data_IF_206828363836
#
_entry.id   IF_206828363836
#
_cell.length_a   1.000
_cell.length_b   1.000
_cell.length_c   1.000
_cell.angle_alpha   90.00
_cell.angle_beta   90.00
_cell.angle_gamma   90.00
#
_symmetry.space_group_name_H-M   'P 1'
#
loop_
_entity.id
_entity.type
_entity.pdbx_description
1 polymer ?
#
# COMPACT_ATOMS: atom_id res chain seq x y z
N UNK A 1 0.30 -8.56 5.73
CA UNK A 1 0.20 -8.44 7.02
C UNK A 1 -0.41 -7.51 8.12
N UNK A 2 -0.64 -7.74 9.75
CA UNK A 2 -1.95 -6.68 10.13
C UNK A 2 -1.41 -5.53 10.77
N UNK A 3 -1.66 -4.75 11.28
CA UNK A 3 -0.99 -3.47 11.07
C UNK A 3 -0.93 -3.55 12.46
N UNK A 4 0.27 -3.21 12.99
CA UNK A 4 1.06 -2.86 14.64
C UNK A 4 -0.36 -2.52 15.39
N UNK A 5 -0.88 -2.76 16.47
CA UNK A 5 -2.16 -2.47 17.30
C UNK A 5 -1.73 -0.34 17.40
N UNK A 6 -0.72 -0.08 17.76
CA UNK A 6 -0.14 1.43 17.80
C UNK A 6 -0.41 2.52 16.70
N UNK A 7 -0.38 1.50 15.86
CA UNK A 7 -0.61 2.59 14.37
C UNK A 7 -1.91 1.99 14.20
N UNK A 8 -2.70 0.95 14.70
CA UNK A 8 -4.09 0.91 14.48
C UNK A 8 -5.01 2.09 14.96
N UNK A 9 -4.29 2.01 16.36
CA UNK A 9 -4.90 3.13 17.33
C UNK A 9 -5.09 4.92 16.72
N UNK A 10 -3.80 5.10 16.43
CA UNK A 10 -3.65 6.10 15.95
C UNK A 10 -4.12 6.59 14.21
N UNK A 11 -4.44 5.44 13.44
CA UNK A 11 -5.43 5.53 12.44
C UNK A 11 -7.02 5.85 12.90
N UNK A 12 -7.43 5.29 14.19
CA UNK A 12 -8.50 5.12 14.65
C UNK A 12 -9.06 6.38 15.11
N UNK A 13 -7.84 7.33 15.48
CA UNK A 13 -7.83 8.96 15.94
C UNK A 13 -8.83 9.54 15.15
N UNK A 14 -7.32 9.34 14.27
CA UNK A 14 -7.68 9.95 12.64
C UNK A 14 -9.44 9.74 12.09
N UNK A 15 -9.31 8.76 12.06
CA UNK A 15 -10.83 8.66 11.69
C UNK A 15 -12.11 9.08 12.29
N UNK A 16 -11.87 9.46 13.43
CA UNK A 16 -12.75 9.46 14.45
C UNK A 16 -13.02 11.05 14.42
N UNK A 17 -11.34 11.69 14.47
CA UNK A 17 -11.42 13.16 14.74
C UNK A 17 -11.86 13.75 12.83
N UNK A 18 -11.66 13.01 11.89
CA UNK A 18 -12.42 13.19 10.51
C UNK A 18 -13.68 13.39 10.64
N UNK A 19 -13.74 12.40 11.05
CA UNK A 19 -15.43 12.03 11.05
C UNK A 19 -16.67 12.85 11.84
N UNK A 20 -16.10 13.28 13.14
CA UNK A 20 -16.22 14.23 13.65
C UNK A 20 -16.57 15.67 13.01
N UNK A 21 -15.43 15.92 12.29
CA UNK A 21 -15.58 17.42 11.96
C UNK A 21 -16.54 17.27 10.52
N UNK A 22 -16.53 16.08 9.52
CA UNK A 22 -16.93 15.82 8.80
C UNK A 22 -18.69 16.28 9.04
N UNK A 23 -19.46 15.53 9.88
CA UNK A 23 -20.70 15.27 11.08
C UNK A 23 -20.87 17.33 10.89
N UNK A 24 -20.04 17.63 11.79
CA UNK A 24 -20.28 18.98 12.33
C UNK A 24 -19.91 19.98 10.96
N UNK A 25 -19.49 20.20 9.59
CA UNK A 25 -19.68 20.71 8.33
C UNK A 25 -20.84 20.54 7.59
N UNK A 26 -21.77 19.07 7.93
CA UNK A 26 -22.77 18.56 6.74
C UNK A 26 -24.14 19.46 8.09
N UNK A 27 -23.88 19.09 8.79
CA UNK A 27 -24.58 19.99 9.88
C UNK A 27 -25.32 21.57 9.45
N UNK A 28 -23.75 22.39 9.47
CA UNK A 28 -24.10 23.76 9.08
C UNK A 28 -24.65 23.86 7.87
N UNK A 29 -24.05 23.03 6.43
CA UNK A 29 -24.11 22.91 5.21
C UNK A 29 -26.39 22.44 4.94
N UNK A 30 -26.33 21.32 5.87
CA UNK A 30 -27.92 21.53 6.13
C UNK A 30 -28.46 22.31 6.51
N UNK A 31 -28.58 22.83 7.33
CA UNK A 31 -28.85 24.12 7.97
C UNK A 31 -29.21 25.32 7.23
N UNK A 32 -27.67 25.69 6.61
CA UNK A 32 -27.81 26.87 5.22
C UNK A 32 -29.05 26.27 4.30
N UNK A 33 -29.03 25.30 3.49
CA UNK A 33 -29.79 24.63 2.48
C UNK A 33 -31.35 24.68 2.68
N UNK A 34 -31.73 24.23 4.06
CA UNK A 34 -33.39 24.87 4.91
C UNK A 34 -33.30 26.25 4.94
N UNK A 35 -32.52 27.49 5.51
CA UNK A 35 -32.64 28.43 5.09
C UNK A 35 -32.80 28.91 3.68
N UNK A 36 -31.75 28.42 2.71
CA UNK A 36 -32.14 28.72 1.71
C UNK A 36 -33.55 28.63 0.78
N UNK A 37 -34.55 27.53 1.36
CA UNK A 37 -35.06 26.73 1.11
C UNK A 37 -36.36 27.81 1.21
N UNK A 38 -36.36 28.16 2.80
CA UNK A 38 -37.43 29.47 3.56
C UNK A 38 -37.47 31.17 2.70
N UNK A 39 -36.23 30.97 2.25
CA UNK A 39 -35.48 32.24 1.41
C UNK A 39 -36.27 32.25 0.44
N UNK A 40 -36.48 31.58 -0.28
CA UNK A 40 -37.20 31.66 -1.29
C UNK A 40 -38.90 31.11 -1.33
N UNK A 41 -39.01 30.36 -0.11
CA UNK A 41 -40.51 30.34 0.17
C UNK A 41 -40.79 32.10 0.58
N UNK A 42 -40.25 32.69 1.29
CA UNK A 42 -40.32 33.90 1.81
C UNK A 42 -40.30 35.42 0.62
N UNK A 43 -39.43 34.95 -0.82
CA UNK A 43 -39.57 36.10 -1.21
C UNK A 43 -41.05 35.70 -2.16
N UNK A 44 -41.16 34.45 -2.64
CA UNK A 44 -42.40 34.00 -3.30
C UNK A 44 -44.02 34.68 -2.67
N UNK A 45 -43.83 34.57 -1.32
CA UNK A 45 -44.41 35.20 -0.24
C UNK A 45 -44.89 36.54 0.03
N UNK A 46 -43.68 37.37 -0.50
CA UNK A 46 -43.47 38.96 -0.43
C UNK A 46 -44.17 39.00 -1.85
N UNK A 47 -43.78 38.55 -2.64
CA UNK A 47 -44.16 39.18 -4.13
C UNK A 47 -45.81 38.54 -4.08
N UNK A 48 -46.58 38.31 -3.72
CA UNK A 48 -47.69 37.75 -3.28
C UNK A 48 -48.55 39.21 -2.64
N UNK A 49 -47.95 39.05 -1.28
CA UNK A 49 -48.28 40.19 -0.43
C UNK A 49 -47.71 41.61 -0.97
N UNK A 50 -47.11 41.96 -1.85
CA UNK A 50 -46.87 43.58 -2.54
C UNK A 50 -47.80 43.58 -3.55
N UNK A 51 -48.32 42.28 -4.80
CA UNK A 51 -49.75 42.60 -5.08
C UNK A 51 -50.96 42.84 -5.10
N UNK A 52 -50.92 41.79 -3.11
CA UNK A 52 -52.45 42.36 -2.85
C UNK A 52 -52.52 44.04 -1.86
N UNK A 53 -51.16 44.27 -1.58
CA UNK A 53 -50.76 45.70 -1.29
C UNK A 53 -51.24 46.61 -2.30
N UNK A 54 -50.43 46.36 -3.22
CA UNK A 54 -50.91 47.48 -4.43
C UNK A 54 -51.98 47.34 -5.00
N UNK A 55 -53.39 46.58 -4.22
CA UNK A 55 -54.75 46.35 -5.12
C UNK A 55 -55.40 46.90 -3.46
N UNK A 56 -55.24 46.65 -2.69
CA UNK A 56 -55.85 47.12 -1.35
C UNK A 56 -54.37 47.46 -0.34
N UNK A 57 -54.23 49.12 -0.02
CA UNK A 57 -53.17 49.22 1.24
C UNK A 57 -53.64 49.50 2.49
N UNK A 58 -54.76 48.33 3.01
CA UNK A 58 -54.75 48.27 4.18
C UNK A 58 -53.80 48.05 4.86
N UNK A 59 -53.35 48.54 5.98
CA UNK A 59 -52.73 48.66 7.67
C UNK A 59 -52.33 47.18 7.35
N UNK A 60 -53.24 46.44 7.49
CA UNK A 60 -52.91 44.75 7.68
C UNK A 60 -51.97 44.14 6.78
N UNK A 61 -52.09 44.83 5.26
CA UNK A 61 -51.45 44.39 4.30
C UNK A 61 -50.03 44.77 4.01
N UNK A 62 -50.03 46.28 4.75
CA UNK A 62 -48.32 46.66 4.73
C UNK A 62 -47.81 46.11 5.75
N UNK A 63 -48.53 45.59 6.72
CA UNK A 63 -47.49 45.09 8.14
C UNK A 63 -47.21 43.69 7.48
N UNK A 64 -47.72 43.42 6.47
CA UNK A 64 -47.63 41.96 6.25
C UNK A 64 -46.84 41.83 5.39
N UNK A 65 -46.38 42.65 4.44
CA UNK A 65 -44.80 43.04 3.25
C UNK A 65 -43.89 43.19 4.27
N UNK A 66 -44.02 44.54 5.55
CA UNK A 66 -43.12 44.30 6.20
C UNK A 66 -42.19 43.24 7.45
N UNK A 67 -43.03 42.36 7.99
CA UNK A 67 -42.96 41.19 8.18
C UNK A 67 -42.35 39.91 7.14
N UNK A 68 -42.40 40.38 6.10
CA UNK A 68 -41.65 39.45 5.29
C UNK A 68 -40.40 39.80 4.64
N UNK A 69 -40.14 41.50 4.58
CA UNK A 69 -38.98 41.96 4.34
C UNK A 69 -38.04 41.76 5.39
N UNK A 70 -38.76 41.63 6.93
CA UNK A 70 -37.74 41.30 7.92
C UNK A 70 -37.76 40.04 7.87
N UNK A 71 -38.27 38.99 7.75
CA UNK A 71 -38.20 37.66 7.88
C UNK A 71 -37.00 36.81 6.98
N UNK A 72 -36.79 37.84 5.40
CA UNK A 72 -36.11 38.16 4.39
C UNK A 72 -34.47 37.89 4.78
N UNK A 73 -34.69 39.52 5.70
CA UNK A 73 -33.53 39.79 5.87
C UNK A 73 -33.13 39.27 7.16
N UNK A 74 -33.58 38.32 8.25
CA UNK A 74 -33.04 37.53 8.68
C UNK A 74 -32.59 36.23 8.22
N UNK A 75 -33.57 35.72 7.22
CA UNK A 75 -32.78 34.34 6.52
C UNK A 75 -31.49 34.62 5.92
N UNK A 76 -31.64 36.09 5.62
CA UNK A 76 -29.79 36.00 4.82
C UNK A 76 -29.23 36.01 5.55
N UNK A 77 -28.98 36.53 6.48
CA UNK A 77 -28.16 36.84 7.76
C UNK A 77 -28.04 34.93 8.30
N UNK A 78 -29.26 34.45 8.51
CA UNK A 78 -28.58 32.98 8.58
C UNK A 78 -28.01 32.15 7.97
N UNK A 79 -28.63 32.13 6.57
CA UNK A 79 -27.32 31.47 5.54
C UNK A 79 -26.40 31.88 5.75
N UNK A 80 -25.96 33.09 5.60
CA UNK A 80 -24.32 33.63 5.59
C UNK A 80 -23.97 33.34 6.93
N UNK A 81 -24.29 33.19 8.09
CA UNK A 81 -23.91 32.69 9.31
C UNK A 81 -23.63 31.28 9.13
N UNK A 82 -24.41 30.48 8.54
CA UNK A 82 -24.51 28.45 8.25
C UNK A 82 -22.91 28.19 7.77
N UNK A 83 -22.92 29.16 6.59
CA UNK A 83 -21.92 28.71 5.84
C UNK A 83 -20.76 29.12 6.28
N UNK A 84 -20.73 30.48 6.67
CA UNK A 84 -19.57 31.22 7.75
C UNK A 84 -18.90 29.71 8.87
N UNK A 85 -19.75 29.16 9.56
CA UNK A 85 -19.37 28.08 10.73
C UNK A 85 -18.95 27.16 9.99
N UNK A 86 -19.69 26.66 8.84
CA UNK A 86 -19.42 25.84 7.94
C UNK A 86 -17.91 25.31 7.80
N UNK A 87 -17.10 26.55 6.91
CA UNK A 87 -15.94 27.18 6.60
C UNK A 87 -14.85 27.24 7.56
N UNK A 88 -15.29 27.53 9.16
CA UNK A 88 -14.52 28.07 10.22
C UNK A 88 -14.68 26.58 10.76
N UNK A 89 -15.61 25.88 10.95
CA UNK A 89 -15.48 24.26 11.57
C UNK A 89 -13.96 23.62 10.78
N UNK A 90 -13.96 23.38 9.41
CA UNK A 90 -13.21 22.80 8.16
C UNK A 90 -11.74 23.80 8.49
N UNK A 91 -11.47 24.85 8.77
CA UNK A 91 -10.47 25.64 8.84
C UNK A 91 -9.66 25.26 9.96
N UNK A 92 -10.31 25.28 11.31
CA UNK A 92 -10.32 25.04 12.69
C UNK A 92 -9.71 23.51 12.88
N UNK A 93 -10.20 22.45 12.31
CA UNK A 93 -9.75 21.29 12.66
C UNK A 93 -9.04 20.69 11.68
N UNK A 94 -8.43 21.76 10.73
CA UNK A 94 -7.78 21.19 9.36
C UNK A 94 -6.31 21.31 10.28
N UNK A 95 -5.98 21.72 11.62
CA UNK A 95 -4.31 22.13 11.78
C UNK A 95 -4.28 20.52 12.61
N UNK A 96 -5.48 19.96 13.41
CA UNK A 96 -5.40 18.66 14.26
C UNK A 96 -5.78 17.43 13.45
N UNK A 97 -6.15 17.98 12.40
CA UNK A 97 -6.18 16.58 11.40
C UNK A 97 -5.27 15.99 10.84
N UNK A 98 -4.61 16.91 10.08
CA UNK A 98 -3.10 17.42 9.78
C UNK A 98 -2.44 16.45 10.96
N UNK A 99 -2.12 16.99 12.45
CA UNK A 99 -1.46 16.24 13.34
C UNK A 99 -1.05 15.10 13.62
N UNK A 100 -2.67 14.88 13.93
CA UNK A 100 -3.07 13.30 13.96
C UNK A 100 -2.52 12.10 12.67
N UNK A 101 -2.32 12.69 11.63
CA UNK A 101 -2.09 11.46 10.30
C UNK A 101 -0.49 11.85 10.24
N UNK A 102 -0.02 12.87 10.89
CA UNK A 102 1.43 13.32 10.61
C UNK A 102 1.43 11.99 11.63
N UNK A 103 1.41 11.93 12.83
CA UNK A 103 1.64 11.22 14.27
C UNK A 103 1.17 9.68 14.04
N UNK A 104 0.29 9.34 13.08
CA UNK A 104 -0.40 8.51 12.46
C UNK A 104 0.93 7.56 11.34
N UNK A 105 1.43 8.38 10.22
CA UNK A 105 2.50 7.69 9.74
C UNK A 105 3.74 8.03 10.33
N UNK A 106 4.07 9.04 11.31
CA UNK A 106 5.67 8.89 11.81
C UNK A 106 5.70 7.09 12.85
N UNK A 107 4.65 7.08 13.68
CA UNK A 107 4.30 5.68 14.34
C UNK A 107 4.64 4.58 13.17
N UNK A 108 4.04 4.97 11.98
CA UNK A 108 3.84 3.62 11.34
C UNK A 108 5.70 3.17 10.54
N UNK A 109 6.06 4.83 10.10
CA UNK A 109 7.65 4.80 9.89
C UNK A 109 8.78 3.85 10.93
N UNK A 110 8.26 3.97 12.45
CA UNK A 110 9.05 3.64 13.24
C UNK A 110 8.94 2.00 12.85
N UNK A 111 7.50 1.55 12.95
CA UNK A 111 7.60 0.50 13.35
C UNK A 111 7.79 0.06 12.24
N UNK A 112 7.65 0.26 10.81
CA UNK A 112 8.17 -0.57 9.63
C UNK A 112 9.92 -0.69 9.96
N UNK A 113 10.47 0.35 10.28
CA UNK A 113 11.79 0.41 10.20
C UNK A 113 12.03 -1.28 11.83
N UNK A 114 11.40 -0.86 12.54
CA UNK A 114 11.69 -1.94 13.49
C UNK A 114 11.25 -3.02 12.67
N UNK A 115 10.24 -3.40 12.16
CA UNK A 115 9.94 -4.40 11.86
C UNK A 115 11.63 -5.13 10.48
N UNK A 116 11.85 -4.20 10.04
CA UNK A 116 12.73 -4.23 9.21
C UNK A 116 14.02 -5.07 9.96
N UNK A 117 14.49 -4.51 10.84
CA UNK A 117 15.63 -4.67 11.38
C UNK A 117 16.06 -5.45 11.97
N UNK A 118 14.37 -6.23 12.62
CA UNK A 118 14.51 -6.77 13.83
C UNK A 118 14.61 -8.44 13.07
N UNK A 119 14.13 -8.15 11.93
CA UNK A 119 14.16 -9.61 10.87
C UNK A 119 15.46 -9.68 10.08
N UNK A 120 16.03 -8.44 9.29
CA UNK A 120 17.02 -8.38 8.35
C UNK A 120 17.97 -9.23 8.94
N UNK A 121 18.92 -9.47 9.81
CA UNK A 121 20.39 -10.32 10.24
C UNK A 121 19.71 -11.80 9.55
N UNK A 122 18.18 -12.07 10.36
CA UNK A 122 17.89 -13.52 10.48
C UNK A 122 17.39 -14.18 8.72
N UNK A 123 17.27 -12.82 7.92
CA UNK A 123 16.90 -13.02 6.64
C UNK A 123 18.57 -13.14 6.10
N UNK A 124 19.34 -12.44 6.06
CA UNK A 124 20.72 -12.51 5.48
C UNK A 124 21.51 -13.85 6.03
N UNK A 125 21.33 -14.26 7.27
CA UNK A 125 21.58 -15.24 7.66
C UNK A 125 21.15 -16.40 6.83
N UNK A 126 19.82 -16.72 6.90
CA UNK A 126 19.05 -17.68 5.51
C UNK A 126 19.99 -17.91 4.72
N UNK A 127 19.92 -16.35 3.24
CA UNK A 127 20.63 -16.22 2.43
C UNK A 127 22.48 -17.37 2.57
N UNK A 128 22.91 -16.62 3.49
CA UNK A 128 24.28 -17.51 3.91
C UNK A 128 23.83 -18.56 4.30
N UNK A 129 23.39 -19.40 4.66
CA UNK A 129 23.23 -20.77 4.93
C UNK A 129 22.72 -21.38 3.36
N UNK A 130 21.91 -21.05 2.93
CA UNK A 130 21.67 -21.28 1.28
C UNK A 130 22.65 -21.40 0.86
N UNK A 131 23.90 -20.19 0.79
CA UNK A 131 24.91 -20.21 -0.49
C UNK A 131 25.78 -21.45 0.34
N UNK A 132 26.06 -21.28 1.66
CA UNK A 132 26.75 -22.72 1.98
C UNK A 132 26.45 -24.01 1.34
N UNK A 133 24.90 -24.37 1.57
CA UNK A 133 24.55 -25.26 1.45
C UNK A 133 24.62 -25.89 -0.10
N UNK A 134 24.21 -24.66 -0.83
CA UNK A 134 24.62 -24.79 -2.36
C UNK A 134 25.82 -24.94 -2.51
N UNK A 135 26.72 -24.29 -2.23
CA UNK A 135 28.49 -24.65 -2.45
C UNK A 135 28.90 -26.18 -1.95
N UNK A 136 28.27 -26.39 -1.51
CA UNK A 136 28.77 -27.86 -0.47
C UNK A 136 28.41 -29.19 -1.30
N UNK A 137 27.07 -28.38 -2.14
CA UNK A 137 26.49 -30.11 -2.76
C UNK A 137 27.24 -29.85 -4.53
N UNK A 138 28.10 -29.01 -4.54
CA UNK A 138 28.88 -28.93 -5.76
C UNK A 138 30.09 -29.35 -5.74
N UNK A 139 30.28 -29.31 -4.25
CA UNK A 139 31.72 -30.50 -3.70
C UNK A 139 31.09 -31.68 -3.45
N UNK A 140 30.50 -31.89 -3.38
CA UNK A 140 29.98 -33.21 -3.41
C UNK A 140 29.95 -33.95 -4.88
N UNK A 141 29.45 -33.57 -5.07
CA UNK A 141 29.50 -34.15 -6.82
C UNK A 141 30.55 -33.98 -7.69
N UNK A 142 31.49 -32.83 -7.41
CA UNK A 142 32.57 -33.45 -7.55
C UNK A 142 33.77 -34.23 -6.99
N UNK A 143 33.30 -34.65 -5.72
CA UNK A 143 33.86 -35.85 -5.11
C UNK A 143 33.66 -37.06 -5.94
N UNK A 144 32.35 -37.11 -5.93
CA UNK A 144 31.44 -38.53 -6.60
C UNK A 144 32.31 -38.51 -8.24
N UNK A 145 32.32 -37.31 -8.64
CA UNK A 145 33.09 -37.48 -10.04
C UNK A 145 34.58 -38.40 -9.81
N UNK A 146 35.17 -37.51 -8.77
CA UNK A 146 36.55 -38.08 -8.75
C UNK A 146 36.70 -39.38 -7.87
N UNK A 147 35.69 -39.76 -7.27
CA UNK A 147 36.08 -41.33 -6.74
C UNK A 147 35.09 -42.12 -7.75
N UNK A 148 34.59 -42.41 -8.64
CA UNK A 148 34.11 -43.07 -9.78
C UNK A 148 35.21 -42.92 -10.75
N UNK A 149 35.91 -41.78 -10.76
CA UNK A 149 37.23 -41.86 -12.04
C UNK A 149 38.55 -42.60 -10.86
N UNK A 150 38.49 -42.33 -10.03
CA UNK A 150 39.70 -43.19 -9.58
C UNK A 150 38.98 -44.67 -9.34
N UNK A 151 37.87 -45.09 -9.40
CA UNK A 151 37.69 -46.60 -9.22
C UNK A 151 38.55 -47.01 -10.74
N UNK A 152 38.37 -46.75 -12.11
CA UNK A 152 38.82 -47.21 -13.29
C UNK A 152 40.00 -46.76 -13.36
N UNK A 153 40.94 -45.39 -12.52
CA UNK A 153 42.41 -45.57 -12.83
C UNK A 153 42.69 -46.14 -12.26
N UNK A 154 42.53 -46.52 -10.71
CA UNK A 154 43.26 -47.40 -9.53
C UNK A 154 43.42 -48.46 -10.22
N UNK A 155 42.24 -49.42 -10.45
CA UNK A 155 42.17 -50.53 -11.33
C UNK A 155 42.83 -50.50 -12.63
N UNK A 156 43.44 -49.86 -13.52
CA UNK A 156 44.23 -49.76 -14.02
C UNK A 156 45.56 -49.89 -13.91
N UNK A 157 45.74 -49.13 -13.12
CA UNK A 157 47.20 -49.09 -12.40
C UNK A 157 47.86 -50.26 -11.95
N UNK A 158 46.71 -50.51 -10.53
CA UNK A 158 46.96 -52.22 -10.07
C UNK A 158 47.16 -53.32 -11.40
N UNK A 159 46.74 -53.00 -12.06
CA UNK A 159 46.12 -54.75 -13.10
C UNK A 159 47.73 -54.31 -13.96
N UNK A 160 47.67 -53.68 -15.12
CA UNK A 160 47.94 -53.04 -16.27
C UNK A 160 48.04 -51.86 -16.51
N UNK A 161 49.38 -50.50 -16.31
CA UNK A 161 49.20 -49.58 -16.91
C UNK A 161 49.22 -49.67 -18.40
N UNK A 162 50.01 -50.63 -18.99
CA UNK A 162 49.95 -49.63 -20.37
C UNK A 162 49.13 -50.13 -21.59
N UNK A 163 48.08 -51.02 -20.64
CA UNK A 163 46.29 -50.96 -21.61
C UNK A 163 45.69 -50.24 -20.65
N UNK A 164 45.72 -49.64 -19.40
CA UNK A 164 44.88 -48.64 -19.08
C UNK A 164 45.00 -47.42 -20.11
N UNK A 165 46.39 -47.13 -20.26
CA UNK A 165 46.57 -45.56 -21.34
C UNK A 165 46.16 -46.25 -22.58
N UNK A 166 45.38 -47.00 -22.90
CA UNK A 166 45.23 -47.60 -24.67
C UNK A 166 43.20 -47.64 -24.36
N UNK A 167 43.14 -47.38 -23.00
CA UNK A 167 41.49 -48.03 -22.54
C UNK A 167 40.89 -46.81 -22.65
N UNK A 168 39.22 -46.70 -23.03
CA UNK A 168 38.29 -45.59 -23.32
C UNK A 168 38.02 -44.77 -22.01
N UNK A 169 38.39 -44.00 -21.69
CA UNK A 169 38.17 -42.95 -20.18
C UNK A 169 36.75 -42.89 -20.12
N UNK A 170 36.83 -42.98 -18.74
CA UNK A 170 35.38 -42.62 -18.22
C UNK A 170 34.94 -41.12 -18.74
N UNK A 171 33.82 -40.89 -19.14
CA UNK A 171 32.79 -39.55 -19.63
C UNK A 171 31.99 -39.39 -18.63
N UNK A 172 32.10 -37.73 -17.66
CA UNK A 172 30.89 -37.81 -16.97
C UNK A 172 30.35 -36.82 -17.49
N UNK A 173 28.87 -36.71 -17.52
CA UNK A 173 27.71 -35.62 -17.63
C UNK A 173 28.60 -34.07 -17.24
N UNK A 174 28.69 -33.08 -18.07
CA UNK A 174 29.16 -31.34 -17.39
C UNK A 174 27.52 -30.72 -17.60
N UNK A 175 27.90 -30.36 -15.77
CA UNK A 175 26.32 -29.55 -15.80
C UNK A 175 26.65 -27.88 -15.98
N UNK A 176 26.15 -27.50 -16.04
CA UNK A 176 26.22 -25.88 -16.06
C UNK A 176 25.41 -25.25 -14.82
N UNK A 177 26.48 -24.76 -13.97
CA UNK A 177 26.12 -24.52 -12.99
C UNK A 177 25.63 -23.18 -12.64
N UNK A 178 26.05 -21.86 -13.19
CA UNK A 178 26.03 -20.74 -14.14
C UNK A 178 25.10 -20.42 -15.50
N UNK A 179 24.70 -19.22 -15.98
CA UNK A 179 23.39 -19.05 -16.65
C UNK A 179 24.44 -19.03 -17.65
N UNK A 180 23.74 -19.80 -18.84
CA UNK A 180 23.59 -20.13 -20.52
C UNK A 180 22.91 -19.25 -20.93
N UNK A 181 22.91 -18.79 -21.68
CA UNK A 181 21.06 -18.17 -22.47
C UNK A 181 20.35 -19.00 -22.77
N UNK A 182 19.24 -18.65 -22.90
CA UNK A 182 18.30 -19.76 -23.15
C UNK A 182 17.70 -20.68 -22.84
N UNK A 183 18.44 -21.59 -22.00
CA UNK A 183 18.06 -22.84 -21.54
C UNK A 183 17.56 -22.38 -19.97
N UNK A 184 16.67 -24.08 -19.30
CA UNK A 184 16.41 -23.54 -18.37
C UNK A 184 17.20 -23.92 -16.93
N UNK A 185 17.77 -23.04 -16.39
CA UNK A 185 18.63 -23.02 -15.69
C UNK A 185 18.85 -23.71 -13.83
N UNK A 186 18.04 -24.65 -14.08
CA UNK A 186 17.78 -25.61 -12.90
C UNK A 186 18.35 -25.67 -11.29
N UNK A 187 19.85 -26.21 -12.05
CA UNK A 187 20.97 -26.45 -10.36
C UNK A 187 21.87 -25.52 -10.60
N UNK A 188 21.45 -23.99 -11.39
CA UNK A 188 22.68 -22.76 -11.33
C UNK A 188 22.19 -21.49 -10.33
N UNK A 189 22.72 -20.50 -10.48
CA UNK A 189 22.33 -19.19 -9.53
C UNK A 189 23.26 -18.39 -10.67
N UNK A 190 22.18 -17.31 -11.01
CA UNK A 190 23.05 -16.54 -11.98
C UNK A 190 22.02 -14.62 -11.67
N UNK A 191 23.38 -13.97 -12.14
CA UNK A 191 23.29 -12.18 -11.70
C UNK A 191 21.81 -11.93 -11.66
N UNK A 192 21.14 -12.56 -13.18
CA UNK A 192 19.77 -12.16 -13.50
C UNK A 192 18.71 -12.66 -12.56
N UNK A 193 19.07 -13.98 -12.03
CA UNK A 193 18.16 -14.29 -11.07
C UNK A 193 18.00 -13.57 -9.84
N UNK A 194 18.86 -13.76 -9.44
CA UNK A 194 19.56 -13.16 -8.10
C UNK A 194 18.93 -11.42 -7.83
N UNK A 195 18.74 -10.43 -9.20
CA UNK A 195 18.58 -9.48 -9.25
C UNK A 195 16.73 -9.15 -9.27
N UNK A 196 16.29 -10.33 -10.22
CA UNK A 196 14.49 -10.90 -10.26
C UNK A 196 14.17 -10.76 -8.92
N UNK A 197 14.72 -12.43 -8.22
CA UNK A 197 14.73 -12.33 -6.80
C UNK A 197 14.64 -11.18 -6.05
N UNK A 198 15.79 -10.75 -6.16
CA UNK A 198 15.78 -9.39 -5.01
C UNK A 198 15.08 -7.98 -5.25
N UNK A 199 14.59 -7.91 -6.35
CA UNK A 199 14.17 -6.51 -7.26
C UNK A 199 12.36 -6.87 -6.87
N UNK A 200 11.90 -8.10 -7.59
CA UNK A 200 10.42 -8.45 -7.58
C UNK A 200 10.32 -9.11 -6.75
N UNK A 201 10.55 -9.85 -6.25
CA UNK A 201 10.19 -10.97 -5.18
C UNK A 201 9.82 -12.12 -5.36
N UNK A 202 10.15 -12.38 -6.69
CA UNK A 202 9.85 -13.36 -7.76
C UNK A 202 10.68 -15.02 -8.29
N UNK A 203 10.76 -15.92 -7.97
CA UNK A 203 11.06 -17.02 -8.89
C UNK A 203 11.01 -17.45 -9.86
N UNK A 204 11.55 -17.22 -11.17
CA UNK A 204 10.81 -17.30 -12.28
C UNK A 204 11.08 -19.15 -12.55
N UNK A 205 9.47 -20.06 -13.51
CA UNK A 205 9.73 -21.19 -14.48
C UNK A 205 11.14 -21.88 -14.45
N UNK A 206 11.58 -20.66 -15.45
CA UNK A 206 12.92 -20.96 -15.96
C UNK A 206 14.11 -21.24 -15.10
N UNK A 207 14.11 -20.62 -14.20
CA UNK A 207 14.86 -20.69 -12.55
C UNK A 207 15.49 -21.80 -11.88
N UNK A 208 14.37 -22.28 -12.33
CA UNK A 208 13.66 -24.02 -11.11
C UNK A 208 12.57 -24.73 -11.56
N UNK A 209 13.31 -26.36 -10.89
CA UNK A 209 12.26 -26.92 -11.32
C UNK A 209 10.72 -26.56 -11.22
N UNK A 210 9.85 -27.81 -11.77
CA UNK A 210 8.62 -26.91 -11.59
C UNK A 210 7.70 -26.89 -10.43
N UNK A 211 6.56 -26.57 -10.31
CA UNK A 211 6.36 -26.16 -8.93
C UNK A 211 7.13 -25.82 -7.57
N UNK A 212 8.16 -25.28 -8.16
CA UNK A 212 8.97 -24.42 -7.51
C UNK A 212 9.27 -22.71 -7.29
N UNK A 213 8.44 -22.58 -8.78
CA UNK A 213 8.52 -21.32 -8.84
C UNK A 213 7.42 -20.37 -7.63
N UNK A 214 8.02 -18.87 -7.46
CA UNK A 214 7.23 -17.69 -6.86
C UNK A 214 6.79 -16.88 -7.76
N UNK A 215 5.13 -16.87 -8.25
CA UNK A 215 4.75 -15.65 -8.86
C UNK A 215 4.00 -14.78 -8.15
#
# INVERSE_FOLDING_TARGET
>A
MKLPQTVQTAITAYQEEKAKVGKAVELHQDSSAKYRQQLEDAHSELAVAQNTTLTDPSEANVQREADLQRKIAELTVNVAAAEERSTTVSINASGRITALADEAIELARVEALRHFHDNYDAKLKAIEDAKYEYLQSIVNLHALRKEAYNIWFNTGQETNPNRLEKSVKPAFPELTLHYRGGSRQVHGVSELETARAYRDGKVYRTSVAEGREIE
#
